data_IF_658841621163
#
_entry.id   IF_658841621163
#
_cell.length_a   1.000
_cell.length_b   1.000
_cell.length_c   1.000
_cell.angle_alpha   90.00
_cell.angle_beta   90.00
_cell.angle_gamma   90.00
#
_symmetry.space_group_name_H-M   'P 1'
#
loop_
_entity.id
_entity.type
_entity.pdbx_description
1 polymer ?
#
# COMPACT_ATOMS: atom_id res chain seq x y z
N UNK A 1 -16.98 -74.08 -14.11
CA UNK A 1 -17.41 -72.53 -13.95
C UNK A 1 -16.56 -71.70 -14.24
N UNK A 2 -16.28 -70.71 -14.49
CA UNK A 2 -15.02 -69.58 -15.08
C UNK A 2 -15.73 -68.45 -14.00
N UNK A 3 -15.27 -68.19 -13.16
CA UNK A 3 -15.03 -67.14 -12.61
C UNK A 3 -14.31 -66.06 -13.19
N UNK A 4 -15.19 -65.26 -13.68
CA UNK A 4 -14.59 -64.07 -14.25
C UNK A 4 -14.77 -63.07 -13.24
N UNK A 5 -13.49 -62.89 -12.11
CA UNK A 5 -13.38 -61.84 -11.39
C UNK A 5 -13.28 -60.65 -12.01
N UNK A 6 -13.89 -59.80 -12.51
CA UNK A 6 -14.16 -58.18 -13.44
C UNK A 6 -13.37 -57.36 -12.27
N UNK A 7 -11.98 -57.00 -11.95
CA UNK A 7 -11.21 -55.83 -11.64
C UNK A 7 -11.70 -54.45 -12.13
N UNK A 8 -12.24 -54.01 -11.01
CA UNK A 8 -12.98 -52.27 -11.32
C UNK A 8 -11.43 -51.88 -11.49
N UNK A 9 -11.41 -51.35 -12.85
CA UNK A 9 -10.30 -50.37 -13.41
C UNK A 9 -10.41 -48.80 -12.50
N UNK A 10 -10.01 -48.68 -11.66
CA UNK A 10 -10.16 -47.43 -10.54
C UNK A 10 -9.09 -46.32 -11.51
N UNK A 11 -10.46 -45.62 -12.32
CA UNK A 11 -9.80 -44.70 -12.80
C UNK A 11 -9.61 -43.32 -12.17
N UNK A 12 -8.14 -43.11 -11.43
CA UNK A 12 -7.71 -41.56 -10.71
C UNK A 12 -7.79 -40.71 -11.61
N UNK A 13 -9.18 -39.67 -11.57
CA UNK A 13 -9.01 -38.61 -11.93
C UNK A 13 -8.02 -37.80 -11.24
N UNK A 14 -7.09 -36.69 -12.41
CA UNK A 14 -6.05 -36.06 -11.90
C UNK A 14 -7.18 -34.77 -11.11
N UNK A 15 -7.29 -33.98 -10.18
CA UNK A 15 -7.62 -33.34 -8.89
C UNK A 15 -7.11 -31.76 -10.25
N UNK A 16 -7.43 -31.07 -11.08
CA UNK A 16 -7.44 -30.47 -11.38
C UNK A 16 -7.56 -28.76 -10.57
N UNK A 17 -6.17 -28.50 -9.85
CA UNK A 17 -6.49 -27.25 -9.03
C UNK A 17 -6.46 -25.98 -9.86
N UNK A 18 -7.84 -25.52 -9.52
CA UNK A 18 -8.10 -24.20 -10.08
C UNK A 18 -7.55 -23.08 -9.27
N UNK A 19 -6.30 -22.43 -9.60
CA UNK A 19 -5.34 -21.47 -9.42
C UNK A 19 -6.25 -20.19 -9.21
N UNK A 20 -6.94 -19.68 -8.11
CA UNK A 20 -7.90 -18.98 -7.83
C UNK A 20 -6.57 -17.85 -8.27
N UNK A 21 -7.42 -17.35 -9.65
CA UNK A 21 -6.66 -15.48 -9.66
C UNK A 21 -6.69 -14.61 -8.43
N UNK A 22 -5.38 -14.50 -7.87
CA UNK A 22 -5.33 -13.45 -6.19
C UNK A 22 -5.66 -12.43 -7.27
N UNK A 23 -6.22 -11.50 -7.51
CA UNK A 23 -6.40 -10.33 -7.82
C UNK A 23 -6.00 -9.77 -6.40
N UNK A 24 -4.36 -8.44 -6.79
CA UNK A 24 -4.36 -8.23 -5.68
C UNK A 24 -5.27 -7.27 -5.02
N UNK A 25 -5.79 -7.89 -3.80
CA UNK A 25 -6.83 -7.14 -3.51
C UNK A 25 -6.48 -5.74 -2.29
N UNK A 26 -6.81 -4.61 -3.14
CA UNK A 26 -6.15 -3.03 -3.12
C UNK A 26 -7.42 -2.53 -2.07
N UNK A 27 -7.25 -1.91 -1.04
CA UNK A 27 -8.20 -0.45 -1.10
C UNK A 27 -7.81 0.99 -2.43
N UNK A 28 -9.08 1.37 -1.97
CA UNK A 28 -9.10 3.04 -3.24
C UNK A 28 -9.46 3.78 -2.31
N UNK A 29 -8.51 4.87 -2.04
CA UNK A 29 -8.81 5.97 -1.67
C UNK A 29 -8.30 7.30 -2.56
N UNK A 30 -9.30 8.26 -1.97
CA UNK A 30 -8.82 9.57 -3.05
C UNK A 30 -8.14 9.40 -4.26
N UNK A 31 -8.54 8.44 -5.24
CA UNK A 31 -7.80 8.30 -6.20
C UNK A 31 -6.75 7.33 -6.59
N UNK A 32 -6.31 6.96 -5.32
CA UNK A 32 -5.38 5.81 -5.66
C UNK A 32 -5.79 4.90 -5.06
N UNK A 33 -4.99 3.33 -5.17
CA UNK A 33 -4.92 2.00 -4.64
C UNK A 33 -3.70 1.71 -3.74
N UNK A 34 -3.88 1.27 -2.09
CA UNK A 34 -3.28 0.95 -1.12
C UNK A 34 -3.93 -0.70 -0.91
N UNK A 35 -2.47 -1.32 -0.77
CA UNK A 35 -2.09 -2.56 -0.10
C UNK A 35 -2.93 -2.22 1.08
N UNK A 36 -3.13 -4.07 1.44
CA UNK A 36 -3.87 -4.07 3.16
C UNK A 36 -2.47 -3.88 4.25
N UNK A 37 -3.09 -3.27 5.14
CA UNK A 37 -2.17 -2.92 6.16
C UNK A 37 -1.72 -1.45 5.79
N UNK A 38 -1.81 -0.74 4.53
CA UNK A 38 -1.45 0.73 4.36
C UNK A 38 -2.56 1.84 5.31
N UNK A 39 -1.76 2.75 6.29
CA UNK A 39 -2.64 3.90 6.60
C UNK A 39 -3.03 4.67 5.28
N UNK A 40 -4.26 5.71 5.41
CA UNK A 40 -4.41 6.93 4.53
C UNK A 40 -5.45 7.71 5.64
N UNK A 41 -5.00 8.96 5.28
CA UNK A 41 -6.30 10.05 5.68
C UNK A 41 -7.42 9.72 4.77
N UNK A 42 -8.44 8.96 4.86
CA UNK A 42 -9.70 9.33 4.33
C UNK A 42 -10.33 10.42 4.34
N UNK A 43 -10.29 10.82 2.55
CA UNK A 43 -11.28 12.28 2.21
C UNK A 43 -12.82 12.05 1.74
N UNK A 44 -13.84 11.68 2.72
CA UNK A 44 -15.32 12.37 1.84
C UNK A 44 -15.73 13.76 2.59
N UNK A 45 -16.99 13.68 1.46
CA UNK A 45 -17.51 15.12 1.44
C UNK A 45 -18.28 15.15 3.47
N UNK A 46 -18.22 14.34 4.22
CA UNK A 46 -18.40 14.48 5.79
C UNK A 46 -17.74 14.71 6.65
N UNK A 47 -15.76 15.00 6.15
CA UNK A 47 -14.65 15.10 6.73
C UNK A 47 -13.78 14.30 6.31
N UNK A 48 -12.47 14.14 6.97
CA UNK A 48 -11.71 13.01 7.03
C UNK A 48 -11.13 12.44 8.10
N UNK A 49 -10.53 11.43 8.08
CA UNK A 49 -10.22 10.23 9.08
C UNK A 49 -9.41 9.62 8.73
N UNK A 50 -8.34 9.00 9.53
CA UNK A 50 -7.41 8.12 9.41
C UNK A 50 -7.77 6.57 9.59
N UNK A 51 -7.67 6.30 8.27
CA UNK A 51 -8.42 4.52 7.96
C UNK A 51 -6.88 3.19 7.56
N UNK A 52 -6.99 2.33 8.25
CA UNK A 52 -6.30 1.19 7.55
C UNK A 52 -7.21 0.48 6.88
N UNK A 53 -6.38 -0.10 5.13
CA UNK A 53 -6.92 -1.10 4.25
C UNK A 53 -6.52 -2.39 5.07
N UNK A 54 -7.40 -3.46 5.00
CA UNK A 54 -8.32 -4.69 5.79
C UNK A 54 -9.20 -5.40 5.05
N UNK A 55 -9.67 -6.10 5.29
CA UNK A 55 -10.69 -7.03 4.90
C UNK A 55 -12.05 -6.58 5.91
N UNK A 56 -12.98 -6.93 5.18
CA UNK A 56 -14.37 -7.38 5.49
C UNK A 56 -15.00 -8.77 4.94
N UNK A 57 -15.39 -9.63 5.84
CA UNK A 57 -16.16 -11.09 4.97
C UNK A 57 -14.93 -11.27 3.54
N UNK A 58 -13.85 -11.18 3.62
CA UNK A 58 -12.75 -11.78 2.53
C UNK A 58 -12.92 -10.10 1.82
N UNK A 59 -13.71 -8.98 1.26
CA UNK A 59 -13.52 -8.08 0.41
C UNK A 59 -12.41 -6.95 1.06
N UNK A 60 -12.09 -6.34 0.45
CA UNK A 60 -11.38 -4.94 0.64
C UNK A 60 -12.40 -3.98 1.40
N UNK A 61 -11.72 -3.41 2.59
CA UNK A 61 -12.23 -2.59 2.87
C UNK A 61 -11.91 -1.44 3.96
N UNK A 62 -11.95 0.01 3.86
CA UNK A 62 -11.58 0.75 5.24
C UNK A 62 -11.80 0.62 6.17
N UNK A 63 -11.10 0.34 7.86
CA UNK A 63 -11.10 0.38 8.98
C UNK A 63 -10.66 1.47 9.16
N UNK A 64 -12.23 2.30 10.27
CA UNK A 64 -11.21 3.29 11.48
C UNK A 64 -10.31 3.13 12.39
N UNK A 65 -9.06 3.94 12.63
CA UNK A 65 -8.43 3.82 13.25
C UNK A 65 -8.21 4.76 14.38
N UNK A 66 -8.74 6.41 13.87
CA UNK A 66 -9.12 7.15 14.41
C UNK A 66 -10.01 8.38 13.68
N UNK A 67 -10.53 9.44 14.44
CA UNK A 67 -11.58 10.29 13.86
C UNK A 67 -10.90 11.62 13.33
N UNK A 68 -9.53 11.78 13.39
CA UNK A 68 -9.00 12.57 12.68
C UNK A 68 -8.25 12.18 12.36
N UNK A 69 -7.21 12.86 11.14
CA UNK A 69 -5.98 12.56 10.38
C UNK A 69 -4.86 13.21 11.03
N UNK A 70 -3.57 12.76 11.37
CA UNK A 70 -2.72 13.27 12.20
C UNK A 70 -1.98 14.26 10.96
N UNK A 71 -1.81 15.90 11.21
CA UNK A 71 -1.22 16.95 11.11
C UNK A 71 0.26 16.04 11.13
N UNK A 72 1.14 16.10 9.80
CA UNK A 72 2.24 16.16 10.10
C UNK A 72 3.12 17.55 10.71
N UNK A 73 3.37 17.32 12.13
CA UNK A 73 4.80 18.77 12.23
C UNK A 73 5.52 18.97 10.94
N UNK A 74 5.29 20.15 10.38
CA UNK A 74 6.63 20.38 9.44
C UNK A 74 7.07 21.08 10.72
N UNK A 75 8.23 19.66 11.10
CA UNK A 75 9.50 20.11 11.68
C UNK A 75 10.01 21.53 10.51
N UNK A 76 10.02 22.64 11.31
CA UNK A 76 10.61 24.09 11.05
C UNK A 76 11.54 23.78 10.56
N UNK A 77 12.43 22.96 10.05
CA UNK A 77 13.65 22.81 9.60
C UNK A 77 14.23 24.41 8.91
N UNK A 78 15.48 25.15 9.91
CA UNK A 78 15.57 26.28 10.00
C UNK A 78 16.08 26.74 8.30
N UNK A 79 15.22 27.82 7.90
CA UNK A 79 15.72 27.76 6.22
C UNK A 79 16.92 28.15 6.20
N UNK A 80 18.05 27.27 5.03
CA UNK A 80 19.12 26.75 5.58
C UNK A 80 19.51 28.07 5.19
N UNK A 81 20.21 28.93 6.20
CA UNK A 81 21.10 30.36 6.07
C UNK A 81 21.49 30.43 4.67
N UNK A 82 20.85 31.54 4.08
CA UNK A 82 20.84 32.14 2.32
C UNK A 82 22.53 32.38 2.67
N UNK A 83 22.92 31.69 1.28
CA UNK A 83 24.61 31.93 1.10
C UNK A 83 24.88 32.95 1.46
N UNK A 84 25.99 33.26 2.49
CA UNK A 84 26.50 34.64 2.53
C UNK A 84 27.32 35.02 1.55
N UNK A 85 26.86 36.44 1.15
CA UNK A 85 27.98 37.11 0.00
C UNK A 85 28.99 36.49 -0.35
N UNK A 86 28.85 36.37 -1.45
CA UNK A 86 30.75 36.20 -1.91
C UNK A 86 31.79 37.19 -1.96
N UNK A 87 32.76 37.22 -0.56
CA UNK A 87 33.16 38.41 -0.28
C UNK A 87 34.51 38.47 -1.53
N UNK A 88 33.97 39.31 -2.18
CA UNK A 88 35.15 39.91 -3.12
C UNK A 88 36.62 40.22 -2.68
N UNK A 89 37.15 39.30 -3.40
CA UNK A 89 38.59 39.24 -2.83
C UNK A 89 39.40 40.43 -3.43
N UNK A 90 39.58 41.27 -2.37
CA UNK A 90 40.51 42.22 -2.69
C UNK A 90 41.68 41.95 -3.55
N UNK A 91 41.87 41.97 -4.36
CA UNK A 91 43.39 41.75 -5.28
C UNK A 91 43.80 43.49 -5.98
N UNK A 92 44.41 43.58 -4.67
CA UNK A 92 45.34 45.18 -4.59
C UNK A 92 46.94 44.43 -4.37
N UNK A 93 47.97 45.23 -4.50
CA UNK A 93 48.64 45.02 -5.92
C UNK A 93 50.44 43.97 -5.63
N UNK A 94 50.85 43.59 -6.86
CA UNK A 94 52.16 43.40 -6.45
C UNK A 94 53.28 44.03 -7.78
N UNK A 95 54.30 44.58 -7.75
CA UNK A 95 54.71 45.10 -8.25
C UNK A 95 54.98 45.50 -9.75
#
# INVERSE_FOLDING_TARGET
MRRWILLPVLLIAPMATLATARADCTCVANGQRYQEGELVCLKLSSGSWLARCGKVLNNTAWKKVQDDCPLSQVDERPASPAPEPLKTAELLPAD
#
